data_IF_912716920062
#
_entry.id   IF_912716920062
#
_cell.length_a   1.000
_cell.length_b   1.000
_cell.length_c   1.000
_cell.angle_alpha   90.00
_cell.angle_beta   90.00
_cell.angle_gamma   90.00
#
_symmetry.space_group_name_H-M   'P 1'
#
loop_
_entity.id
_entity.type
_entity.pdbx_description
1 polymer ?
#
# COMPACT_ATOMS: atom_id res chain seq x y z
N UNK A 1 22.71 4.97 25.17
CA UNK A 1 22.69 3.23 25.63
C UNK A 1 22.73 2.49 25.33
N UNK A 2 23.36 1.79 26.25
CA UNK A 2 24.60 0.56 25.97
C UNK A 2 23.28 -0.74 24.83
N UNK A 3 24.06 -1.63 24.25
CA UNK A 3 24.01 -2.29 23.35
C UNK A 3 22.90 -3.26 24.60
N UNK A 4 23.44 -3.33 25.74
CA UNK A 4 22.81 -4.58 26.62
C UNK A 4 20.98 -3.47 27.30
N UNK A 5 21.09 -2.66 27.34
CA UNK A 5 20.06 -2.20 28.05
C UNK A 5 19.07 -1.54 26.59
N UNK A 6 19.76 -1.72 25.27
CA UNK A 6 18.27 -1.67 24.38
C UNK A 6 17.63 -3.32 23.68
N UNK A 7 18.52 -4.49 23.85
CA UNK A 7 18.02 -5.75 23.95
C UNK A 7 17.19 -5.92 25.73
N UNK A 8 17.17 -5.36 26.45
CA UNK A 8 16.50 -5.60 27.73
C UNK A 8 15.10 -4.93 27.24
N UNK A 9 15.01 -3.64 26.94
CA UNK A 9 13.50 -2.41 26.75
C UNK A 9 12.64 -3.51 25.32
N UNK A 10 13.72 -4.11 24.59
CA UNK A 10 13.42 -4.80 23.11
C UNK A 10 12.98 -6.14 23.45
N UNK A 11 13.41 -6.72 24.07
CA UNK A 11 12.63 -7.62 24.73
C UNK A 11 11.45 -7.51 25.77
N UNK A 12 11.54 -6.54 26.88
CA UNK A 12 10.39 -6.68 27.53
C UNK A 12 9.31 -5.92 27.22
N UNK A 13 9.74 -5.06 26.13
CA UNK A 13 8.25 -4.57 25.02
C UNK A 13 7.99 -5.70 24.16
N UNK A 14 8.57 -7.07 23.83
CA UNK A 14 8.35 -8.10 22.96
C UNK A 14 7.48 -9.47 23.94
N UNK A 15 7.65 -8.79 24.65
CA UNK A 15 7.15 -10.16 26.44
C UNK A 15 5.62 -9.39 25.86
N UNK A 16 5.50 -8.06 27.02
CA UNK A 16 4.73 -7.18 26.71
C UNK A 16 3.49 -7.42 25.69
N UNK A 17 3.95 -7.00 24.48
CA UNK A 17 3.11 -7.08 23.24
C UNK A 17 2.53 -8.41 22.94
N UNK A 18 3.48 -9.65 23.37
CA UNK A 18 3.03 -11.22 23.07
C UNK A 18 2.21 -11.46 24.26
N UNK A 19 2.59 -10.93 25.37
CA UNK A 19 1.49 -11.20 26.26
C UNK A 19 -0.06 -10.60 26.07
N UNK A 20 -0.10 -9.07 25.47
CA UNK A 20 -1.25 -8.46 25.17
C UNK A 20 -2.08 -9.29 23.94
N UNK A 21 -1.45 -9.65 22.80
CA UNK A 21 -1.91 -10.79 21.87
C UNK A 21 -2.50 -11.91 21.75
N UNK A 22 -1.63 -12.72 22.99
CA UNK A 22 -2.03 -13.55 23.67
C UNK A 22 -3.54 -13.46 24.42
N UNK A 23 -3.50 -12.48 25.09
CA UNK A 23 -4.80 -12.38 26.25
C UNK A 23 -5.84 -12.30 25.00
N UNK A 24 -5.87 -10.80 23.79
CA UNK A 24 -6.51 -11.08 22.52
C UNK A 24 -7.59 -12.07 22.26
N UNK A 25 -6.08 -12.84 21.72
CA UNK A 25 -6.51 -14.72 21.25
C UNK A 25 -7.68 -15.69 22.09
N UNK A 26 -7.15 -15.32 23.36
CA UNK A 26 -8.03 -16.16 24.35
C UNK A 26 -9.74 -15.67 24.27
N UNK A 27 -9.99 -14.14 24.05
CA UNK A 27 -10.82 -13.82 24.01
C UNK A 27 -12.10 -14.57 22.81
N UNK A 28 -10.92 -14.78 21.97
CA UNK A 28 -12.02 -15.06 20.57
C UNK A 28 -12.99 -16.43 20.88
N UNK A 29 -13.87 -16.22 20.02
CA UNK A 29 -14.88 -17.23 20.02
C UNK A 29 -14.16 -18.73 19.76
N UNK A 30 -14.90 -19.95 19.40
CA UNK A 30 -14.45 -21.11 18.99
C UNK A 30 -14.11 -20.90 17.18
N UNK A 31 -13.01 -21.86 16.81
CA UNK A 31 -13.40 -21.75 16.01
C UNK A 31 -14.57 -22.01 14.88
N UNK A 32 -15.07 -21.36 14.10
CA UNK A 32 -16.05 -21.83 13.17
C UNK A 32 -17.66 -21.15 14.01
N UNK A 33 -17.56 -20.91 15.14
CA UNK A 33 -18.89 -20.13 15.89
C UNK A 33 -18.39 -18.33 15.61
N UNK A 34 -19.31 -18.61 14.47
CA UNK A 34 -19.58 -16.55 13.57
C UNK A 34 -20.41 -16.37 14.64
N UNK A 35 -20.51 -15.18 15.44
CA UNK A 35 -21.26 -14.45 16.20
C UNK A 35 -21.75 -12.98 15.28
N UNK A 36 -21.14 -12.42 14.71
CA UNK A 36 -20.99 -11.51 13.31
C UNK A 36 -22.25 -11.19 13.36
N UNK A 37 -22.96 -10.46 13.71
CA UNK A 37 -24.38 -9.93 13.30
C UNK A 37 -24.27 -8.95 12.29
N UNK A 38 -23.18 -8.08 12.52
CA UNK A 38 -22.61 -6.75 12.24
C UNK A 38 -22.30 -6.55 10.42
N UNK A 39 -21.10 -7.47 10.55
CA UNK A 39 -20.79 -8.54 9.43
C UNK A 39 -22.40 -9.30 8.74
N UNK A 40 -22.48 -9.92 9.39
CA UNK A 40 -23.46 -10.63 8.92
C UNK A 40 -24.83 -9.61 7.83
N UNK A 41 -25.04 -8.77 8.62
CA UNK A 41 -26.20 -7.32 7.91
C UNK A 41 -25.89 -6.78 6.83
N UNK A 42 -23.99 -6.54 6.84
CA UNK A 42 -23.14 -5.79 5.91
C UNK A 42 -23.52 -6.19 4.71
N UNK A 43 -22.69 -7.31 4.72
CA UNK A 43 -23.49 -8.67 3.69
C UNK A 43 -24.57 -8.55 2.84
N UNK A 44 -25.88 -8.36 3.26
CA UNK A 44 -27.13 -8.71 2.71
C UNK A 44 -27.45 -7.27 2.03
N UNK A 45 -26.95 -6.07 3.13
CA UNK A 45 -27.48 -4.75 2.15
C UNK A 45 -26.49 -3.88 1.99
N UNK A 46 -25.15 -3.93 1.87
CA UNK A 46 -24.10 -3.48 2.16
C UNK A 46 -23.80 -3.10 0.14
N UNK A 47 -24.45 -3.98 -0.64
CA UNK A 47 -24.63 -4.09 -2.10
C UNK A 47 -25.73 -3.44 -2.72
N UNK A 48 -26.83 -3.57 -1.61
CA UNK A 48 -28.03 -2.73 -2.19
C UNK A 48 -28.21 -1.14 -1.82
N UNK A 49 -27.54 -1.09 -0.83
CA UNK A 49 -27.62 0.50 -0.02
C UNK A 49 -26.47 1.28 -0.74
N UNK A 50 -25.42 0.87 -1.36
CA UNK A 50 -24.27 1.58 -1.43
C UNK A 50 -24.39 1.23 -3.10
N UNK A 51 -24.68 0.86 -3.96
CA UNK A 51 -25.15 0.19 -5.35
C UNK A 51 -23.60 0.25 -5.97
N UNK A 52 -22.91 -0.84 -5.14
CA UNK A 52 -21.66 -1.46 -5.10
C UNK A 52 -21.77 -3.01 -5.76
N UNK A 53 -21.43 -3.38 -6.31
CA UNK A 53 -21.45 -5.65 -6.82
C UNK A 53 -19.97 -5.56 -5.70
N UNK A 54 -19.02 -4.83 -5.32
CA UNK A 54 -18.06 -5.46 -4.76
C UNK A 54 -18.65 -4.95 -2.74
N UNK A 55 -19.01 -6.11 -2.28
CA UNK A 55 -19.38 -5.65 -0.93
C UNK A 55 -18.32 -5.15 -0.35
N UNK A 56 -17.36 -5.55 -0.13
CA UNK A 56 -15.86 -5.25 0.20
C UNK A 56 -15.73 -3.58 0.17
N UNK A 57 -15.62 -3.26 -1.07
CA UNK A 57 -15.28 -1.78 -1.36
C UNK A 57 -16.48 -1.17 -0.64
N UNK A 58 -17.52 -1.18 -0.66
CA UNK A 58 -19.13 -0.57 0.25
C UNK A 58 -17.93 -0.08 1.13
N UNK A 59 -17.88 -2.25 2.48
CA UNK A 59 -17.53 -2.26 3.72
C UNK A 59 -16.04 -1.01 4.14
N UNK A 60 -15.40 -1.16 3.26
CA UNK A 60 -13.47 -0.15 3.85
C UNK A 60 -13.91 1.29 2.78
N UNK A 61 -14.84 1.52 2.70
CA UNK A 61 -14.53 2.94 1.93
C UNK A 61 -15.79 3.74 2.47
N UNK A 62 -17.11 3.17 2.94
CA UNK A 62 -17.85 3.92 3.24
C UNK A 62 -18.37 3.30 4.54
N UNK A 63 -19.14 2.33 4.99
CA UNK A 63 -19.64 1.39 6.27
C UNK A 63 -18.28 2.00 7.16
N UNK A 64 -17.20 1.50 6.76
CA UNK A 64 -15.95 1.30 7.76
C UNK A 64 -14.84 2.17 7.12
N UNK A 65 -15.05 3.16 6.49
CA UNK A 65 -14.20 4.24 6.04
C UNK A 65 -13.36 5.14 7.15
N UNK A 66 -13.65 4.26 8.46
CA UNK A 66 -12.51 5.05 8.81
C UNK A 66 -11.91 4.73 9.39
N UNK A 67 -11.74 2.84 9.37
CA UNK A 67 -10.66 1.90 9.55
C UNK A 67 -9.61 2.28 8.39
N UNK A 68 -10.13 2.35 7.07
CA UNK A 68 -9.26 2.39 6.19
C UNK A 68 -8.33 3.63 6.29
N UNK A 69 -9.19 4.79 6.49
CA UNK A 69 -8.39 5.85 7.01
C UNK A 69 -7.04 5.48 7.88
N UNK A 70 -7.31 5.08 8.95
CA UNK A 70 -6.32 4.85 9.66
C UNK A 70 -5.05 3.31 8.92
N UNK A 71 -5.66 2.85 8.40
CA UNK A 71 -4.52 2.16 7.45
C UNK A 71 -3.86 2.82 6.68
N UNK A 72 -4.49 3.85 6.16
CA UNK A 72 -3.77 4.89 5.05
C UNK A 72 -2.56 5.79 5.84
N UNK A 73 -2.59 6.05 6.96
CA UNK A 73 -1.88 7.04 8.06
C UNK A 73 -1.09 6.16 8.59
N UNK A 74 -1.35 4.57 9.00
CA UNK A 74 -0.50 3.69 9.52
C UNK A 74 0.87 3.23 8.44
N UNK A 75 0.19 3.30 7.32
CA UNK A 75 1.27 3.10 5.84
C UNK A 75 2.56 4.26 5.71
N UNK A 76 1.73 5.12 5.95
CA UNK A 76 2.05 6.84 6.06
C UNK A 76 3.53 6.81 6.61
N UNK A 77 2.77 6.46 7.86
CA UNK A 77 4.30 6.49 8.76
C UNK A 77 5.19 5.70 8.52
N UNK A 78 4.58 4.62 8.45
CA UNK A 78 5.37 3.28 8.27
C UNK A 78 6.64 3.60 6.72
N UNK A 79 6.61 4.19 6.45
CA UNK A 79 7.02 4.41 5.07
C UNK A 79 8.25 5.96 5.54
N UNK A 80 7.95 6.82 5.95
CA UNK A 80 8.24 7.63 6.96
C UNK A 80 9.53 7.08 7.64
N UNK A 81 9.18 6.43 8.79
CA UNK A 81 9.51 5.83 9.67
C UNK A 81 11.10 5.05 8.75
N UNK A 82 10.59 4.20 7.81
CA UNK A 82 11.63 3.48 7.54
C UNK A 82 12.80 4.24 6.67
N UNK A 83 11.69 5.32 5.51
CA UNK A 83 12.77 6.28 5.19
C UNK A 83 14.08 6.95 5.80
N UNK A 84 13.56 7.49 7.15
CA UNK A 84 13.97 7.99 8.25
C UNK A 84 15.46 7.50 8.42
N UNK A 85 14.97 6.10 8.91
CA UNK A 85 16.26 5.13 9.65
C UNK A 85 16.85 4.59 8.06
N UNK A 86 16.68 4.61 7.24
CA UNK A 86 17.63 4.34 6.30
C UNK A 86 18.52 5.12 5.62
N UNK A 87 18.25 6.67 5.44
CA UNK A 87 18.01 7.62 4.66
C UNK A 87 19.78 8.25 5.90
N UNK A 88 19.62 7.71 7.16
CA UNK A 88 20.10 8.05 8.42
C UNK A 88 21.89 7.21 8.31
N UNK A 89 22.07 6.23 7.79
CA UNK A 89 22.71 5.23 7.49
C UNK A 89 23.60 5.74 6.18
N UNK A 90 23.34 7.04 5.73
CA UNK A 90 23.95 6.67 4.16
C UNK A 90 25.11 7.92 4.42
N UNK A 91 26.19 7.48 5.04
CA UNK A 91 27.45 7.95 5.18
C UNK A 91 29.07 7.34 3.98
N UNK A 92 28.90 6.40 3.47
CA UNK A 92 29.37 5.73 2.45
C UNK A 92 29.40 5.99 1.18
N UNK A 93 30.51 6.16 0.93
CA UNK A 93 30.36 6.49 -0.35
C UNK A 93 29.78 5.62 -1.50
N UNK A 94 29.36 6.15 -2.15
CA UNK A 94 27.93 6.06 -3.51
C UNK A 94 28.98 4.87 -4.50
N UNK A 95 28.82 3.89 -4.34
CA UNK A 95 28.67 2.61 -4.96
C UNK A 95 28.33 2.35 -6.01
N UNK A 96 28.20 1.88 -7.06
CA UNK A 96 27.76 1.98 -8.63
C UNK A 96 26.35 0.83 -7.78
N UNK A 97 24.94 0.82 -8.37
CA UNK A 97 24.23 -0.42 -8.07
C UNK A 97 24.51 -1.71 -9.51
N UNK A 98 24.76 -2.75 -8.49
CA UNK A 98 24.77 -3.76 -9.58
C UNK A 98 23.28 -4.19 -9.68
N UNK A 99 23.23 -4.66 -11.32
CA UNK A 99 22.15 -5.21 -11.70
C UNK A 99 21.76 -6.43 -11.12
N UNK A 100 20.58 -6.86 -10.78
CA UNK A 100 20.61 -7.59 -9.07
C UNK A 100 20.35 -9.23 -10.31
N UNK A 101 19.92 -9.04 -11.95
CA UNK A 101 19.44 -10.21 -13.04
C UNK A 101 20.43 -10.50 -13.88
N UNK A 102 21.67 -11.43 -13.88
CA UNK A 102 22.29 -11.89 -14.69
C UNK A 102 21.75 -12.53 -15.93
N UNK A 103 20.56 -12.71 -15.68
CA UNK A 103 20.40 -13.72 -16.49
C UNK A 103 19.14 -13.13 -17.52
N UNK A 104 19.24 -13.57 -18.74
CA UNK A 104 18.87 -12.01 -20.31
C UNK A 104 17.36 -12.67 -20.11
N UNK A 105 16.95 -14.15 -20.43
CA UNK A 105 15.16 -14.41 -20.01
C UNK A 105 14.76 -14.21 -18.98
N UNK A 106 15.15 -14.05 -18.17
CA UNK A 106 14.62 -13.04 -16.29
C UNK A 106 14.69 -11.96 -16.98
N UNK A 107 15.25 -11.40 -17.77
CA UNK A 107 15.36 -9.61 -18.09
C UNK A 107 13.91 -9.32 -19.10
N UNK A 108 14.30 -10.57 -19.85
CA UNK A 108 12.97 -9.93 -20.86
C UNK A 108 11.84 -10.19 -20.32
N UNK A 109 11.67 -11.01 -19.55
CA UNK A 109 10.35 -11.90 -18.97
C UNK A 109 9.73 -10.53 -18.26
N UNK A 110 10.73 -10.25 -17.01
CA UNK A 110 10.40 -9.08 -16.31
C UNK A 110 10.12 -8.08 -16.96
N UNK A 111 11.05 -7.46 -18.07
CA UNK A 111 9.94 -6.63 -18.59
C UNK A 111 9.04 -6.41 -19.77
N UNK A 112 8.79 -7.67 -19.84
CA UNK A 112 7.67 -7.76 -20.77
C UNK A 112 6.26 -7.81 -19.59
N UNK A 113 6.34 -7.91 -18.41
CA UNK A 113 5.57 -8.34 -16.94
C UNK A 113 5.24 -6.46 -17.05
N UNK A 114 6.27 -5.70 -16.99
CA UNK A 114 5.88 -4.36 -16.44
C UNK A 114 4.80 -3.56 -16.83
N UNK A 115 4.48 -3.64 -17.85
CA UNK A 115 2.77 -2.95 -18.41
C UNK A 115 2.10 -3.46 -18.37
N UNK A 116 2.28 -5.36 -18.10
CA UNK A 116 1.10 -5.95 -17.83
C UNK A 116 0.78 -5.85 -16.36
N UNK A 117 1.27 -5.70 -15.72
CA UNK A 117 1.72 -5.42 -13.85
C UNK A 117 0.51 -4.30 -13.63
N UNK A 118 1.01 -2.89 -14.39
CA UNK A 118 0.94 -1.59 -14.34
C UNK A 118 -0.87 -1.94 -15.08
N UNK A 119 -1.44 -2.50 -16.00
CA UNK A 119 -2.36 -2.59 -16.31
C UNK A 119 -3.38 -3.42 -15.49
N UNK A 120 -3.13 -4.19 -14.88
CA UNK A 120 -3.92 -4.89 -14.09
C UNK A 120 -3.85 -4.55 -12.79
N UNK A 121 -2.86 -3.50 -12.21
CA UNK A 121 -2.99 -2.37 -10.98
C UNK A 121 -3.97 -1.56 -11.42
N UNK A 122 -3.91 -0.72 -12.70
CA UNK A 122 -5.02 -0.18 -13.17
C UNK A 122 -6.15 -0.88 -13.20
N UNK A 123 -6.58 -2.00 -13.49
CA UNK A 123 -7.46 -2.15 -13.55
C UNK A 123 -8.66 -2.67 -12.38
N UNK A 124 -7.76 -3.31 -11.14
CA UNK A 124 -7.89 -3.58 -9.62
C UNK A 124 -8.78 -2.17 -9.04
N UNK A 125 -7.87 -0.95 -9.61
CA UNK A 125 -7.94 0.14 -8.95
C UNK A 125 -9.33 0.38 -9.36
N UNK A 126 -9.11 0.68 -10.65
CA UNK A 126 -10.41 1.25 -11.16
C UNK A 126 -12.22 0.92 -11.17
N UNK A 127 -12.21 -0.50 -11.16
CA UNK A 127 -13.07 -1.71 -10.88
C UNK A 127 -13.29 -2.17 -9.41
N UNK A 128 -12.24 -1.68 -8.55
CA UNK A 128 -12.19 -1.85 -6.86
C UNK A 128 -13.70 -2.09 -6.15
N UNK A 129 -14.69 -1.58 -6.91
CA UNK A 129 -15.67 -1.31 -6.03
C UNK A 129 -17.58 -1.80 -6.64
N UNK A 130 -16.73 -2.53 -8.17
CA UNK A 130 -17.41 -3.25 -9.30
C UNK A 130 -17.37 -4.70 -9.25
N UNK A 131 -15.42 -5.15 -9.09
CA UNK A 131 -15.15 -6.06 -9.29
C UNK A 131 -14.51 -6.58 -8.23
N UNK A 132 -13.68 -7.49 -7.78
CA UNK A 132 -13.00 -8.24 -6.80
C UNK A 132 -11.85 -7.09 -6.92
N UNK A 133 -11.52 -6.39 -6.15
CA UNK A 133 -10.22 -5.12 -6.19
C UNK A 133 -10.26 -4.65 -5.31
N UNK A 134 -9.43 -3.63 -5.41
CA UNK A 134 -9.43 -2.05 -4.61
C UNK A 134 -8.38 -1.52 -4.59
N UNK A 135 -8.40 -0.12 -4.16
CA UNK A 135 -7.21 0.49 -4.19
C UNK A 135 -5.66 0.55 -4.01
N UNK A 136 -6.23 -0.07 -2.37
CA UNK A 136 -4.70 -1.27 -2.16
C UNK A 136 -4.15 -2.24 -3.14
N UNK A 137 -4.60 -3.00 -3.67
CA UNK A 137 -4.64 -4.44 -4.03
C UNK A 137 -3.85 -3.78 -5.70
N UNK A 138 -5.12 -2.49 -5.62
CA UNK A 138 -4.20 -1.72 -7.71
C UNK A 138 -2.93 -1.32 -7.10
N UNK A 139 -2.60 -0.23 -6.34
CA UNK A 139 -1.97 0.44 -5.50
C UNK A 139 -0.35 -0.61 -5.30
N UNK A 140 -0.52 -1.98 -4.46
CA UNK A 140 0.25 -2.64 -4.26
C UNK A 140 1.07 -3.43 -6.04
N UNK A 141 -0.05 -3.48 -6.70
CA UNK A 141 0.12 -4.14 -8.26
C UNK A 141 1.16 -3.17 -9.02
N UNK A 142 0.43 -1.92 -9.09
CA UNK A 142 1.67 -0.72 -9.70
C UNK A 142 2.96 -1.47 -9.40
N UNK A 143 3.00 -1.07 -7.80
CA UNK A 143 4.22 -1.05 -7.03
C UNK A 143 5.23 -1.80 -7.48
N UNK A 144 4.33 -3.12 -7.86
CA UNK A 144 5.10 -4.63 -7.82
C UNK A 144 5.76 -4.05 -9.75
N UNK A 145 4.72 -3.88 -9.98
CA UNK A 145 5.81 -3.28 -11.59
C UNK A 145 7.21 -2.56 -11.06
N UNK A 146 7.66 -1.85 -10.41
CA UNK A 146 8.34 -1.12 -10.11
C UNK A 146 9.46 -2.06 -9.62
N UNK A 147 9.42 -3.58 -9.03
CA UNK A 147 10.38 -4.08 -8.69
C UNK A 147 10.42 -5.02 -9.86
N UNK A 148 9.70 -5.64 -10.23
CA UNK A 148 10.05 -5.93 -11.82
C UNK A 148 10.64 -5.68 -12.67
N UNK A 149 10.48 -3.82 -12.66
CA UNK A 149 11.37 -2.82 -13.88
C UNK A 149 12.86 -2.91 -13.24
N UNK A 150 12.94 -2.97 -11.82
CA UNK A 150 14.37 -3.05 -11.24
C UNK A 150 15.01 -4.25 -11.74
N UNK A 151 14.39 -5.35 -12.13
CA UNK A 151 14.88 -6.59 -12.23
C UNK A 151 15.19 -7.11 -13.09
N UNK A 152 14.44 -6.35 -14.40
CA UNK A 152 14.34 -6.32 -15.39
C UNK A 152 15.72 -5.18 -16.08
N UNK A 153 16.20 -4.35 -15.57
CA UNK A 153 17.04 -3.57 -16.42
C UNK A 153 18.02 -3.19 -14.80
N UNK A 154 17.89 -2.21 -14.19
CA UNK A 154 19.16 -1.30 -13.77
C UNK A 154 18.21 -0.67 -12.39
N UNK A 155 18.88 -0.36 -11.01
CA UNK A 155 18.45 0.37 -10.19
C UNK A 155 18.31 1.94 -10.76
N UNK A 156 19.55 2.03 -11.73
CA UNK A 156 19.51 3.59 -12.53
C UNK A 156 18.31 4.02 -13.15
N UNK A 157 17.86 2.92 -13.97
CA UNK A 157 16.69 3.23 -14.84
C UNK A 157 15.39 2.81 -14.01
N UNK A 158 14.99 1.98 -12.71
CA UNK A 158 14.09 2.67 -11.73
C UNK A 158 14.38 3.46 -10.93
N UNK A 159 15.35 3.92 -10.68
CA UNK A 159 15.78 5.31 -9.82
C UNK A 159 15.29 6.46 -10.40
N UNK A 160 15.48 6.19 -12.18
CA UNK A 160 15.07 7.85 -13.37
C UNK A 160 13.43 7.53 -13.25
N UNK A 161 12.36 6.27 -13.40
CA UNK A 161 10.98 6.45 -13.07
C UNK A 161 10.46 6.66 -12.59
N UNK A 162 11.61 6.39 -10.82
CA UNK A 162 10.53 6.69 -9.72
C UNK A 162 11.28 7.67 -8.89
N UNK A 163 11.12 9.13 -9.50
CA UNK A 163 11.79 10.22 -8.61
C UNK A 163 11.18 10.44 -7.17
N UNK A 164 11.64 10.27 -6.40
CA UNK A 164 11.63 10.58 -4.77
C UNK A 164 10.21 11.80 -4.68
N UNK A 165 10.64 12.74 -5.49
CA UNK A 165 9.82 13.88 -5.23
C UNK A 165 8.42 13.80 -5.75
N UNK A 166 8.53 13.27 -7.13
CA UNK A 166 6.94 12.94 -7.38
C UNK A 166 6.36 11.35 -6.53
N UNK A 167 6.87 10.48 -6.63
CA UNK A 167 6.59 10.12 -5.15
C UNK A 167 6.21 10.21 -3.58
N UNK A 168 6.63 10.99 -3.39
CA UNK A 168 6.38 11.95 -1.84
C UNK A 168 5.00 12.74 -2.02
N UNK A 169 5.28 13.63 -2.99
CA UNK A 169 3.84 13.96 -3.50
C UNK A 169 2.88 13.42 -3.83
N UNK A 170 2.57 12.30 -4.30
CA UNK A 170 1.63 11.49 -5.07
C UNK A 170 0.95 10.42 -3.82
N UNK A 171 2.34 10.23 -3.01
CA UNK A 171 2.30 9.44 -1.60
C UNK A 171 0.80 10.36 -0.67
N UNK A 172 1.51 11.85 -0.63
CA UNK A 172 1.27 12.96 0.18
C UNK A 172 -0.28 13.29 -0.25
N UNK A 173 -0.75 13.52 -1.52
CA UNK A 173 -1.63 13.62 -2.14
C UNK A 173 -2.69 12.79 -1.86
N UNK A 174 -2.43 11.04 -1.97
CA UNK A 174 -3.29 10.18 -2.10
C UNK A 174 -3.42 10.40 -0.16
N UNK A 175 -3.17 10.30 0.71
CA UNK A 175 -3.30 10.70 2.12
C UNK A 175 -4.21 11.94 2.57
N UNK A 176 -4.00 13.14 1.58
CA UNK A 176 -4.65 14.63 1.65
C UNK A 176 -6.00 14.11 1.33
N UNK A 177 -6.09 13.42 0.20
CA UNK A 177 -7.53 13.18 -0.66
C UNK A 177 -8.56 12.47 0.02
N UNK A 178 -7.90 11.62 0.98
CA UNK A 178 -8.90 10.64 1.48
C UNK A 178 -9.43 11.72 2.75
N UNK A 179 -8.85 12.51 3.24
CA UNK A 179 -9.07 13.38 4.15
C UNK A 179 -10.10 14.16 3.95
N UNK A 180 -9.81 15.13 2.49
CA UNK A 180 -10.26 16.02 2.43
C UNK A 180 -11.52 15.47 1.84
N UNK A 181 -11.86 14.07 1.55
CA UNK A 181 -13.21 13.55 1.06
C UNK A 181 -14.26 13.53 2.07
N UNK A 182 -13.03 12.92 3.42
CA UNK A 182 -14.03 12.90 4.63
C UNK A 182 -14.50 14.13 5.44
N UNK A 183 -13.96 15.18 4.43
CA UNK A 183 -14.26 16.67 5.28
C UNK A 183 -15.38 17.24 4.32
N UNK A 184 -15.48 17.11 3.01
CA UNK A 184 -16.47 17.18 2.12
C UNK A 184 -18.03 16.30 2.36
N UNK A 185 -17.68 15.08 2.94
CA UNK A 185 -18.60 14.46 3.55
C UNK A 185 -19.28 15.06 4.81
N UNK A 186 -18.57 15.57 5.58
CA UNK A 186 -19.04 16.05 6.96
C UNK A 186 -19.52 17.90 6.85
N UNK A 187 -19.37 18.26 5.81
CA UNK A 187 -19.14 19.33 5.03
C UNK A 187 -20.52 19.47 4.70
N UNK A 188 -21.00 18.65 3.33
CA UNK A 188 -22.27 17.99 2.84
C UNK A 188 -22.99 17.71 3.61
N UNK A 189 -23.41 16.62 4.03
CA UNK A 189 -24.11 15.81 4.59
C UNK A 189 -24.01 15.38 6.38
N UNK A 190 -23.12 16.25 6.62
CA UNK A 190 -23.07 16.26 8.54
C UNK A 190 -22.73 15.19 8.71
N UNK A 191 -21.87 14.49 8.76
CA UNK A 191 -21.31 13.44 9.12
C UNK A 191 -19.39 13.11 8.27
N UNK A 192 -18.63 13.18 9.12
CA UNK A 192 -17.33 12.73 8.06
C UNK A 192 -17.33 11.54 7.88
N UNK A 193 -17.02 11.31 6.31
CA UNK A 193 -16.60 10.19 5.55
C UNK A 193 -18.21 10.03 4.89
N UNK A 194 -19.46 10.83 5.56
CA UNK A 194 -20.52 10.40 4.22
C UNK A 194 -20.74 10.16 3.14
N UNK A 195 -21.35 9.49 2.63
CA UNK A 195 -21.38 9.49 1.02
C UNK A 195 -22.34 10.60 0.45
N UNK A 196 -21.29 11.25 -0.55
CA UNK A 196 -22.22 12.85 -0.24
C UNK A 196 -22.11 12.65 -1.95
N UNK A 197 -22.09 12.08 -2.53
CA UNK A 197 -21.88 11.78 -4.21
C UNK A 197 -23.38 10.98 -4.76
N UNK A 198 -23.93 11.21 -5.72
CA UNK A 198 -24.93 10.30 -6.39
C UNK A 198 -24.32 8.96 -6.43
N UNK A 199 -25.04 7.86 -5.50
CA UNK A 199 -24.65 6.45 -5.36
C UNK A 199 -24.63 6.02 -7.01
N UNK A 200 -25.21 6.02 -8.16
CA UNK A 200 -24.95 6.25 -9.54
C UNK A 200 -25.98 4.58 -9.86
N UNK A 201 -25.88 4.00 -10.90
CA UNK A 201 -25.98 2.41 -11.03
C UNK A 201 -25.20 1.31 -10.67
N UNK A 202 -25.79 0.71 -9.97
CA UNK A 202 -24.56 -0.77 -9.55
C UNK A 202 -24.13 -1.93 -10.42
N UNK A 203 -22.91 -1.87 -10.66
CA UNK A 203 -22.11 -2.71 -11.62
C UNK A 203 -22.08 -1.68 -12.67
N UNK A 204 -21.70 -0.77 -12.53
CA UNK A 204 -20.80 0.51 -13.55
C UNK A 204 -19.80 1.16 -12.65
N UNK A 205 -18.50 2.04 -13.48
CA UNK A 205 -18.11 2.79 -12.41
C UNK A 205 -18.69 4.09 -12.13
N UNK A 206 -19.75 4.91 -12.77
CA UNK A 206 -20.77 5.70 -11.96
C UNK A 206 -21.14 5.09 -10.87
N UNK A 207 -20.69 4.47 -10.03
CA UNK A 207 -21.39 3.66 -8.70
C UNK A 207 -20.71 4.06 -7.96
N UNK A 208 -21.40 3.45 -6.46
CA UNK A 208 -20.75 3.86 -5.21
C UNK A 208 -20.87 5.56 -4.29
N UNK A 209 -21.01 6.27 -5.52
CA UNK A 209 -20.87 7.42 -4.77
C UNK A 209 -19.34 8.07 -4.22
N UNK A 210 -19.01 8.67 -3.20
CA UNK A 210 -17.82 8.70 -3.28
C UNK A 210 -16.71 7.73 -3.06
N UNK A 211 -16.88 6.45 -2.56
CA UNK A 211 -16.30 5.51 -2.98
C UNK A 211 -14.90 5.09 -4.03
N UNK A 212 -15.64 5.89 -5.00
CA UNK A 212 -14.77 6.00 -5.67
C UNK A 212 -13.78 6.70 -5.96
N UNK A 213 -13.79 7.74 -5.36
CA UNK A 213 -13.23 8.71 -5.02
C UNK A 213 -11.59 8.08 -4.09
N UNK A 214 -12.55 7.34 -2.68
CA UNK A 214 -11.56 7.07 -1.81
C UNK A 214 -10.87 6.06 -2.23
N UNK A 215 -11.24 4.83 -2.68
CA UNK A 215 -10.17 4.27 -3.53
C UNK A 215 -9.48 3.92 -4.68
N UNK A 216 -9.64 5.61 -5.11
CA UNK A 216 -8.48 5.86 -5.90
C UNK A 216 -7.36 6.95 -5.13
N UNK A 217 -8.25 7.44 -3.97
CA UNK A 217 -7.12 8.16 -3.01
C UNK A 217 -6.14 7.10 -2.52
N UNK A 218 -6.41 5.92 -1.96
CA UNK A 218 -5.53 4.80 -1.55
C UNK A 218 -4.68 4.22 -2.62
N UNK A 219 -5.51 3.96 -3.94
CA UNK A 219 -4.60 3.21 -4.82
C UNK A 219 -3.63 4.52 -5.02
N UNK A 220 -3.18 5.67 -5.22
CA UNK A 220 -1.94 6.43 -5.57
C UNK A 220 -1.18 6.25 -4.34
N UNK A 221 -1.68 6.53 -3.15
CA UNK A 221 -1.04 6.58 -1.85
C UNK A 221 -0.16 5.14 -1.64
N UNK A 222 -0.87 4.27 -1.54
CA UNK A 222 -0.45 2.91 -1.22
C UNK A 222 0.99 2.55 -3.11
N UNK A 223 0.20 2.60 -3.96
CA UNK A 223 1.21 2.77 -5.40
C UNK A 223 2.59 3.60 -4.73
N UNK A 224 2.55 4.59 -4.39
CA UNK A 224 3.87 5.53 -4.16
C UNK A 224 4.63 5.19 -2.88
N UNK A 225 3.40 4.84 -2.05
CA UNK A 225 4.46 4.03 -0.41
C UNK A 225 5.38 3.00 -1.01
N UNK A 226 4.97 2.35 -1.73
CA UNK A 226 5.60 0.71 -1.63
C UNK A 226 6.60 0.96 -2.55
N UNK A 227 6.52 1.78 -3.61
CA UNK A 227 7.78 2.74 -4.52
C UNK A 227 8.87 3.16 -3.63
N UNK A 228 8.09 3.94 -2.88
CA UNK A 228 9.59 4.56 -2.07
C UNK A 228 10.34 4.06 -1.08
N UNK A 229 9.35 2.62 -0.27
CA UNK A 229 10.12 1.21 0.31
C UNK A 229 10.51 0.44 -0.46
N UNK A 230 10.55 0.20 -1.68
CA UNK A 230 11.27 -0.32 -2.65
C UNK A 230 12.33 0.45 -2.67
N UNK A 231 12.68 1.56 -3.26
CA UNK A 231 13.46 3.02 -3.36
C UNK A 231 14.71 2.91 -2.08
N UNK A 232 14.15 2.63 -1.57
CA UNK A 232 15.01 2.97 -0.26
C UNK A 232 15.60 1.57 0.45
N UNK A 233 14.90 0.40 0.10
CA UNK A 233 15.71 -1.11 0.42
C UNK A 233 16.45 -1.42 -0.88
N UNK A 234 16.30 -0.97 -2.09
CA UNK A 234 16.98 -1.58 -3.29
C UNK A 234 18.36 -0.57 -3.00
N UNK A 235 18.13 0.80 -2.26
CA UNK A 235 19.63 1.13 -2.54
C UNK A 235 20.82 1.00 -1.37
N UNK A 236 19.56 -0.10 -0.16
CA UNK A 236 20.21 -0.07 0.94
C UNK A 236 21.10 -1.42 0.71
N UNK A 237 20.35 -2.60 -0.21
CA UNK A 237 20.85 -3.35 -0.80
C UNK A 237 22.22 -3.08 -1.51
N UNK A 238 22.11 -2.60 -2.63
CA UNK A 238 23.07 -1.77 -3.25
C UNK A 238 24.46 -1.37 -2.40
N UNK A 239 24.00 -0.89 -1.35
CA UNK A 239 25.43 -0.88 -0.31
C UNK A 239 25.70 -1.15 0.48
N UNK A 240 25.12 -2.48 0.66
CA UNK A 240 25.27 -3.16 1.70
C UNK A 240 26.17 -4.36 0.99
N UNK A 241 25.73 -5.36 -0.12
CA UNK A 241 26.36 -6.07 -1.43
C UNK A 241 26.89 -5.34 -2.40
N UNK A 242 28.02 -4.75 -2.39
CA UNK A 242 28.98 -4.09 -3.19
C UNK A 242 29.49 -4.93 -3.65
N UNK A 243 28.87 -5.64 -5.10
CA UNK A 243 29.06 -6.73 -5.77
C UNK A 243 30.46 -7.34 -6.29
N UNK A 244 30.79 -8.48 -6.60
CA UNK A 244 31.76 -8.78 -7.63
C UNK A 244 32.15 -7.78 -8.92
N UNK A 245 33.13 -6.84 -8.69
CA UNK A 245 33.34 -6.52 -10.06
C UNK A 245 33.24 -7.33 -11.30
N UNK A 246 32.27 -7.39 -12.35
CA UNK A 246 32.39 -7.58 -13.53
C UNK A 246 33.89 -7.74 -14.28
N UNK A 247 34.56 -8.23 -13.95
CA UNK A 247 35.53 -7.82 -15.11
C UNK A 247 34.87 -7.70 -16.70
N UNK A 248 34.94 -6.29 -16.58
CA UNK A 248 34.90 -6.04 -18.69
C UNK A 248 35.75 -6.89 -18.99
N UNK A 249 35.76 -8.24 -19.61
CA UNK A 249 36.74 -8.92 -20.70
C UNK A 249 36.53 -8.18 -21.52
N UNK A 250 37.61 -7.30 -22.36
CA UNK A 250 37.47 -7.17 -23.41
C UNK A 250 37.65 -7.42 -24.84
#
# INVERSE_FOLDING_TARGET
MSRRQRLVIFGAAGIALGGFVLWGLHGLPAFGDYAGAYGTLLNKVGTSERHVSNVVGGIVFDFRGFDTLGEEFILFASVMGVSFILRSSVSVKRQRPLDPVSNDAARVVGALMVPVTVVLGLWLAAFGYVTPGGGFQGGVAIASAGALLWTATSYRSYRKLTPSGVLDAVEGTGAAAYVVVGLVGLAVDGAYLANFLPLGTAGTLASGGSIGLLNWASAFEVAAANLLLYREFFQEYVQTFPGVERKEDD
#
